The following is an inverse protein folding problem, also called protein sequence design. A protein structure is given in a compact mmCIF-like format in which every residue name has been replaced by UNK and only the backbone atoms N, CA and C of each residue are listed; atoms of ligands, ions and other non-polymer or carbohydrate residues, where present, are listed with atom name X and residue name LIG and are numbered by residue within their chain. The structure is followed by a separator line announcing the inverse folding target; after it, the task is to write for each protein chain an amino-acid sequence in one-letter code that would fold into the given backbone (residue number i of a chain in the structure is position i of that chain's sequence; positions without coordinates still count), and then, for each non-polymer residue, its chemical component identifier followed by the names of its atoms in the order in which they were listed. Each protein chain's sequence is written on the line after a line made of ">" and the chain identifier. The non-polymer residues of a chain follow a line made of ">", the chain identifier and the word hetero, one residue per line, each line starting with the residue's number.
data_IF_511957414089
#
_entry.id   IF_511957414089
#
_cell.length_a   1.000
_cell.length_b   1.000
_cell.length_c   1.000
_cell.angle_alpha   90.00
_cell.angle_beta   90.00
_cell.angle_gamma   90.00
#
_symmetry.space_group_name_H-M   'P 1'
#
loop_
_entity.id
_entity.type
_entity.pdbx_description
1 polymer ?
#
# COMPACT_ATOMS: atom_id res chain seq x y z
N UNK A 1 31.97 23.17 -25.29
CA UNK A 1 31.71 24.15 -23.80
C UNK A 1 31.35 23.26 -22.90
N UNK A 2 31.76 22.18 -22.53
CA UNK A 2 31.26 21.08 -21.84
C UNK A 2 32.07 20.74 -20.61
N UNK A 3 33.27 21.13 -20.34
CA UNK A 3 34.41 20.88 -19.52
C UNK A 3 34.82 21.58 -17.74
N UNK A 4 33.89 22.56 -18.14
CA UNK A 4 34.07 24.12 -16.77
C UNK A 4 33.06 23.71 -15.70
N UNK A 5 31.99 22.93 -15.59
CA UNK A 5 31.36 22.44 -14.40
C UNK A 5 31.82 21.12 -13.46
N UNK A 6 32.87 20.73 -13.89
CA UNK A 6 33.20 20.09 -12.95
C UNK A 6 33.90 19.91 -11.89
N UNK A 7 34.14 21.50 -11.68
CA UNK A 7 35.00 21.96 -10.35
C UNK A 7 34.15 22.63 -9.19
N UNK A 8 32.73 22.87 -8.95
CA UNK A 8 32.18 23.63 -7.87
C UNK A 8 31.66 22.95 -6.87
N UNK A 9 31.83 21.77 -7.04
CA UNK A 9 30.85 21.05 -5.38
C UNK A 9 31.95 19.53 -5.14
N UNK A 10 33.29 19.80 -4.77
CA UNK A 10 33.85 18.93 -3.79
C UNK A 10 33.33 18.78 -2.35
N UNK A 11 32.69 18.26 -2.43
CA UNK A 11 31.76 17.57 -1.32
C UNK A 11 32.56 17.36 0.01
N UNK A 12 32.58 18.11 0.59
CA UNK A 12 33.71 17.75 2.06
C UNK A 12 32.96 16.76 2.87
N UNK A 13 33.41 15.67 2.86
CA UNK A 13 32.47 14.23 3.78
C UNK A 13 33.24 14.37 5.12
N UNK A 14 32.31 14.56 6.37
CA UNK A 14 32.79 14.31 7.23
C UNK A 14 32.78 12.84 8.37
N UNK A 15 33.68 12.69 9.33
CA UNK A 15 33.53 11.12 9.15
C UNK A 15 32.40 10.43 10.14
N UNK A 16 31.98 11.42 10.78
CA UNK A 16 30.81 11.70 12.00
C UNK A 16 29.02 11.95 11.68
N UNK A 17 29.24 12.31 10.21
CA UNK A 17 27.69 12.71 9.82
C UNK A 17 27.00 11.41 9.41
N UNK A 18 25.91 10.64 10.21
CA UNK A 18 25.25 9.77 8.87
C UNK A 18 24.96 10.64 7.80
N UNK A 19 24.85 11.34 7.87
CA UNK A 19 23.81 12.14 6.08
C UNK A 19 25.09 11.88 5.50
N UNK A 20 26.12 12.10 5.60
CA UNK A 20 27.58 12.33 4.97
C UNK A 20 27.72 10.79 4.18
N UNK A 21 27.31 9.94 4.80
CA UNK A 21 28.17 8.52 4.74
C UNK A 21 26.63 7.79 3.65
N UNK A 22 25.60 8.66 3.69
CA UNK A 22 24.51 7.72 2.84
C UNK A 22 24.75 9.05 1.46
N UNK A 23 25.11 10.45 1.06
CA UNK A 23 25.96 11.10 0.33
C UNK A 23 26.95 9.92 -0.35
N UNK A 24 27.97 9.38 0.24
CA UNK A 24 28.79 8.75 -0.22
C UNK A 24 28.62 7.36 -0.93
N UNK A 25 27.82 6.73 -0.31
CA UNK A 25 26.98 5.54 -1.04
C UNK A 25 26.47 5.75 -2.32
N UNK A 26 25.59 7.14 -2.37
CA UNK A 26 24.82 7.61 -3.51
C UNK A 26 25.65 7.41 -4.27
N UNK A 27 26.91 8.67 -4.08
CA UNK A 27 28.07 8.43 -5.51
C UNK A 27 28.94 7.32 -6.10
N UNK A 28 29.08 6.21 -5.13
CA UNK A 28 29.92 5.27 -5.41
C UNK A 28 28.99 4.19 -6.09
N UNK A 29 27.51 4.35 -6.14
CA UNK A 29 26.29 3.94 -6.39
C UNK A 29 26.18 4.03 -8.12
N UNK A 30 27.06 3.98 -9.02
CA UNK A 30 27.11 4.77 -10.44
C UNK A 30 25.64 4.40 -10.97
N UNK A 31 25.54 3.10 -10.66
CA UNK A 31 24.25 2.17 -11.37
C UNK A 31 22.73 2.62 -10.56
N UNK A 32 21.21 2.61 -11.53
CA UNK A 32 19.97 2.70 -11.24
C UNK A 32 19.93 1.89 -10.03
N UNK A 33 19.38 1.17 -9.21
CA UNK A 33 19.41 0.61 -8.70
C UNK A 33 17.94 -0.35 -8.16
N UNK A 34 18.16 -1.19 -9.74
CA UNK A 34 16.93 -1.79 -10.04
C UNK A 34 16.35 -2.48 -9.12
N UNK A 35 17.24 -3.35 -8.60
CA UNK A 35 16.84 -4.27 -7.06
C UNK A 35 16.01 -2.95 -5.64
N UNK A 36 15.99 -2.27 -5.24
CA UNK A 36 15.58 -1.17 -4.86
C UNK A 36 14.27 -0.80 -5.17
N UNK A 37 14.46 -0.47 -6.87
CA UNK A 37 13.57 0.15 -7.30
C UNK A 37 12.25 -1.13 -7.60
N UNK A 38 12.78 -2.01 -7.93
CA UNK A 38 11.80 -3.20 -7.98
C UNK A 38 10.81 -3.23 -6.35
N UNK A 39 11.45 -3.38 -5.33
CA UNK A 39 10.89 -3.51 -4.30
C UNK A 39 9.91 -2.84 -3.97
N UNK A 40 10.75 -1.10 -3.81
CA UNK A 40 9.66 -0.22 -4.02
C UNK A 40 8.25 -0.36 -4.44
N UNK A 41 9.24 -0.69 -5.94
CA UNK A 41 7.30 -1.27 -6.95
C UNK A 41 6.23 -2.18 -6.27
N UNK A 42 6.80 -3.30 -5.87
CA UNK A 42 5.92 -4.12 -5.21
C UNK A 42 5.47 -3.91 -3.97
N UNK A 43 5.92 -3.28 -2.92
CA UNK A 43 5.29 -2.36 -2.08
C UNK A 43 4.26 -1.37 -2.33
N UNK A 44 4.76 -0.46 -3.67
CA UNK A 44 3.54 0.19 -3.72
C UNK A 44 2.30 -0.52 -4.28
N UNK A 45 2.50 -1.15 -4.96
CA UNK A 45 1.61 -2.20 -5.74
C UNK A 45 0.80 -2.75 -4.72
N UNK A 46 1.59 -3.41 -3.78
CA UNK A 46 1.02 -4.28 -2.83
C UNK A 46 -0.24 -3.21 -1.85
N UNK A 47 0.49 -1.67 -1.45
CA UNK A 47 -0.74 -0.86 -1.42
C UNK A 47 -1.53 -0.14 -1.97
N UNK A 48 -1.57 -0.38 -3.28
CA UNK A 48 -2.99 0.39 -4.05
C UNK A 48 -3.77 -0.79 -3.81
N UNK A 49 -3.79 -2.36 -4.68
CA UNK A 49 -4.16 -2.90 -4.23
C UNK A 49 -5.93 -3.67 -3.44
N UNK A 50 -5.70 -2.78 -2.63
CA UNK A 50 -6.84 -3.18 -1.30
C UNK A 50 -7.36 -1.93 -1.52
N UNK A 51 -7.33 -0.50 -1.85
CA UNK A 51 -7.54 0.52 -2.25
C UNK A 51 -8.82 0.60 -3.49
N UNK A 52 -8.04 -0.48 -4.39
CA UNK A 52 -8.78 0.14 -5.42
C UNK A 52 -9.61 -1.62 -5.48
N UNK A 53 -9.53 -2.32 -4.91
CA UNK A 53 -10.35 -3.47 -5.23
C UNK A 53 -11.24 -3.17 -4.49
N UNK A 54 -11.64 -2.44 -3.43
CA UNK A 54 -12.77 -1.63 -3.04
C UNK A 54 -14.08 -1.73 -3.46
N UNK A 55 -14.07 -0.84 -4.70
CA UNK A 55 -15.07 -0.10 -5.49
C UNK A 55 -15.83 -0.80 -5.94
N UNK A 56 -15.48 -2.34 -6.48
CA UNK A 56 -16.71 -2.91 -6.87
C UNK A 56 -17.17 -3.86 -5.89
N UNK A 57 -16.74 -4.23 -4.99
CA UNK A 57 -17.14 -5.14 -4.05
C UNK A 57 -18.04 -4.45 -2.71
N UNK A 58 -17.41 -2.70 -2.36
CA UNK A 58 -18.11 -2.37 -1.20
C UNK A 58 -19.52 -2.09 -1.71
N UNK A 59 -19.98 -1.74 -3.07
CA UNK A 59 -21.09 -2.10 -3.62
C UNK A 59 -22.10 -3.19 -3.00
N UNK A 60 -21.48 -4.33 -3.59
CA UNK A 60 -22.23 -5.61 -3.08
C UNK A 60 -22.00 -5.43 -1.83
N UNK A 61 -21.46 -5.57 -0.86
CA UNK A 61 -21.48 -5.60 0.35
C UNK A 61 -22.25 -5.08 1.50
N UNK A 62 -22.71 -3.55 0.73
CA UNK A 62 -24.00 -2.67 1.19
C UNK A 62 -25.34 -3.22 0.89
N UNK A 63 -25.61 -3.73 -0.37
CA UNK A 63 -26.76 -4.55 -0.95
C UNK A 63 -26.71 -5.83 0.04
N UNK A 64 -25.74 -6.57 0.26
CA UNK A 64 -26.16 -7.99 1.17
C UNK A 64 -26.03 -7.66 2.23
N UNK A 65 -25.84 -5.98 3.23
CA UNK A 65 -26.37 -6.27 4.34
C UNK A 65 -27.66 -5.33 4.92
N UNK A 66 -28.63 -4.85 3.29
CA UNK A 66 -30.04 -4.72 3.40
C UNK A 66 -30.71 -3.37 4.33
N UNK A 67 -29.49 -2.63 4.12
CA UNK A 67 -29.22 -1.14 4.70
C UNK A 67 -29.88 -0.10 4.14
N UNK A 68 -29.66 -0.01 2.73
CA UNK A 68 -30.01 0.94 1.83
C UNK A 68 -32.03 0.48 1.91
N UNK A 69 -32.74 0.86 1.89
CA UNK A 69 -34.22 0.96 1.48
C UNK A 69 -34.64 0.71 0.21
N UNK A 70 -33.68 1.70 -0.60
CA UNK A 70 -33.62 1.91 -2.16
C UNK A 70 -32.48 1.75 -3.21
N UNK A 71 -32.69 1.05 -3.96
CA UNK A 71 -30.87 0.73 -4.76
C UNK A 71 -30.55 2.25 -5.37
N UNK A 72 -30.79 3.44 -5.20
CA UNK A 72 -30.17 4.50 -5.21
C UNK A 72 -29.35 4.98 -4.19
N UNK A 73 -29.84 4.46 -2.97
CA UNK A 73 -29.05 5.25 -1.65
C UNK A 73 -27.66 3.97 -1.52
N UNK A 74 -27.56 3.61 -2.68
CA UNK A 74 -26.61 1.93 -1.92
C UNK A 74 -25.52 2.95 -2.37
N UNK A 75 -25.35 3.51 -3.66
CA UNK A 75 -24.01 4.64 -3.47
C UNK A 75 -23.79 5.68 -2.84
N UNK A 76 -24.74 6.40 -2.18
CA UNK A 76 -24.29 6.98 -0.85
C UNK A 76 -23.24 6.52 0.17
N UNK A 77 -23.65 5.89 0.58
CA UNK A 77 -23.26 4.87 1.33
C UNK A 77 -21.94 3.95 0.73
N UNK A 78 -22.15 3.74 -0.17
CA UNK A 78 -20.48 3.33 -0.64
C UNK A 78 -19.72 4.42 -0.86
N UNK A 79 -20.17 5.97 -0.98
CA UNK A 79 -19.37 6.97 -1.06
C UNK A 79 -18.88 7.42 0.27
N UNK A 80 -19.88 6.92 1.15
CA UNK A 80 -19.16 7.48 2.69
C UNK A 80 -18.33 6.81 3.21
N UNK A 81 -18.04 5.12 3.11
CA UNK A 81 -17.29 4.60 3.44
C UNK A 81 -15.72 4.82 2.30
N UNK A 82 -16.09 5.03 1.14
CA UNK A 82 -14.65 5.36 0.43
C UNK A 82 -14.03 6.97 1.19
N UNK A 83 -15.26 7.73 1.67
CA UNK A 83 -14.55 9.38 2.04
C UNK A 83 -14.29 9.02 3.78
N UNK A 84 -14.70 8.09 4.46
CA UNK A 84 -14.34 8.03 5.85
C UNK A 84 -12.60 8.00 5.44
N UNK A 85 -12.60 6.72 4.54
CA UNK A 85 -11.12 6.24 4.83
C UNK A 85 -9.96 7.37 3.61
N UNK A 86 -10.67 8.05 2.70
CA UNK A 86 -9.55 9.67 2.72
C UNK A 86 -9.36 10.38 3.24
N UNK A 87 -10.87 10.84 3.87
CA UNK A 87 -10.69 11.74 5.33
C UNK A 87 -10.08 11.54 6.45
N UNK A 88 -9.26 10.38 6.66
CA UNK A 88 -9.12 10.29 7.97
C UNK A 88 -7.17 9.66 7.18
N UNK A 89 -6.65 9.31 5.76
CA UNK A 89 -5.68 9.35 5.21
C UNK A 89 -5.49 10.78 5.31
N UNK A 90 -5.91 11.30 5.03
CA UNK A 90 -5.22 13.13 4.36
C UNK A 90 -5.47 13.84 6.54
N UNK A 91 -5.94 13.34 7.46
CA UNK A 91 -5.58 13.61 8.56
C UNK A 91 -3.95 12.90 9.22
N UNK A 92 -4.03 11.56 9.26
CA UNK A 92 -3.28 11.18 9.67
C UNK A 92 -1.48 11.01 8.75
N UNK A 93 -1.71 11.67 7.50
CA UNK A 93 -0.53 12.01 6.64
C UNK A 93 0.38 12.93 7.08
N UNK A 94 -0.24 13.54 7.90
CA UNK A 94 1.19 14.50 8.13
C UNK A 94 1.86 14.21 9.61
N UNK A 95 0.89 13.30 10.62
CA UNK A 95 1.80 12.43 11.63
C UNK A 95 2.74 11.16 11.59
N UNK A 96 2.28 10.43 10.14
CA UNK A 96 3.01 9.57 9.76
C UNK A 96 4.18 9.50 9.16
N UNK A 97 4.45 11.01 8.19
CA UNK A 97 5.51 11.53 7.87
C UNK A 97 6.30 12.30 9.02
N UNK A 98 5.96 12.48 9.78
CA UNK A 98 6.82 13.12 11.11
C UNK A 98 7.50 11.30 11.99
N UNK A 99 6.66 10.83 12.17
CA UNK A 99 7.04 8.90 12.45
C UNK A 99 7.82 8.54 11.69
N UNK A 100 7.98 8.65 10.18
CA UNK A 100 8.89 7.98 9.70
C UNK A 100 10.37 9.01 9.58
N UNK A 101 10.08 10.11 9.69
CA UNK A 101 11.51 11.01 9.41
C UNK A 101 12.31 11.07 11.00
N UNK A 102 11.58 10.27 11.86
CA UNK A 102 12.06 10.61 13.21
C UNK A 102 12.39 8.69 13.59
N UNK A 103 11.81 8.07 13.55
CA UNK A 103 11.93 6.56 13.42
C UNK A 103 12.67 5.79 12.50
N UNK A 104 12.95 6.35 11.12
CA UNK A 104 13.32 5.79 10.01
C UNK A 104 12.38 5.79 9.39
N UNK A 105 12.22 5.41 7.68
CA UNK A 105 11.42 5.40 6.74
C UNK A 105 11.05 3.79 6.97
N UNK A 106 12.19 2.65 7.13
CA UNK A 106 11.85 1.69 6.78
C UNK A 106 10.93 0.97 7.75
N UNK A 107 11.26 0.97 9.36
CA UNK A 107 10.02 0.46 10.24
C UNK A 107 8.42 0.49 9.80
N UNK A 108 8.64 2.22 9.28
CA UNK A 108 7.09 2.78 9.26
C UNK A 108 6.64 2.47 8.02
N UNK A 109 6.92 2.25 7.07
CA UNK A 109 6.83 0.96 5.31
C UNK A 109 5.89 -0.59 6.40
N UNK A 110 7.05 -1.33 6.87
CA UNK A 110 6.80 -2.47 7.37
C UNK A 110 5.74 -2.28 8.19
N UNK A 111 5.51 -1.25 9.33
CA UNK A 111 4.29 -1.37 10.47
C UNK A 111 2.99 -0.95 9.67
N UNK A 112 3.15 0.21 8.52
CA UNK A 112 1.84 0.10 7.92
C UNK A 112 1.46 -0.99 6.92
N UNK A 113 2.68 -1.57 6.57
CA UNK A 113 1.90 -2.69 5.63
C UNK A 113 1.04 -3.89 6.46
N UNK A 114 2.01 -4.18 7.97
CA UNK A 114 1.24 -4.98 8.60
C UNK A 114 -0.08 -4.66 8.98
N UNK A 115 -0.73 -3.38 8.65
CA UNK A 115 -1.77 -2.85 9.44
C UNK A 115 -2.96 -2.81 8.62
N UNK A 116 -2.09 -2.67 7.15
CA UNK A 116 -3.12 -3.36 5.82
C UNK A 116 -3.56 -4.58 5.98
N UNK A 117 -2.81 -5.50 6.14
CA UNK A 117 -2.98 -6.94 6.26
C UNK A 117 -3.81 -7.36 7.56
N UNK A 118 -3.57 -6.90 8.55
CA UNK A 118 -4.40 -7.14 9.88
C UNK A 118 -5.98 -6.47 9.43
N UNK A 119 -6.17 -4.99 9.25
CA UNK A 119 -7.13 -4.40 8.80
C UNK A 119 -7.87 -4.62 7.97
N UNK A 120 -7.31 -5.48 6.94
CA UNK A 120 -8.00 -5.91 5.37
C UNK A 120 -8.75 -7.40 5.93
N UNK A 121 -7.74 -7.89 6.63
CA UNK A 121 -8.66 -8.92 7.36
C UNK A 121 -9.70 -8.62 8.27
N UNK A 122 -9.31 -8.07 9.12
CA UNK A 122 -10.90 -7.69 10.19
C UNK A 122 -11.88 -7.24 9.06
N UNK A 123 -11.92 -6.14 7.87
CA UNK A 123 -12.90 -5.97 7.01
C UNK A 123 -13.12 -7.07 6.69
N UNK A 124 -12.89 -7.55 6.02
CA UNK A 124 -13.51 -9.03 5.41
C UNK A 124 -14.14 -9.78 6.20
N UNK A 125 -14.07 -10.11 7.66
CA UNK A 125 -14.68 -10.93 8.29
C UNK A 125 -16.20 -9.81 9.10
N UNK A 126 -16.51 -8.49 8.70
CA UNK A 126 -17.23 -7.89 8.85
C UNK A 126 -18.40 -8.36 8.72
N UNK A 127 -19.51 -8.36 9.55
CA UNK A 127 -21.20 -8.65 9.28
C UNK A 127 -21.88 -7.31 9.04
N UNK A 128 -20.98 -6.32 9.79
CA UNK A 128 -22.34 -5.18 9.52
C UNK A 128 -21.22 -3.96 9.24
N UNK A 129 -22.12 -2.69 8.83
CA UNK A 129 -22.06 -1.74 7.94
C UNK A 129 -20.67 -0.81 9.22
N UNK A 130 -21.43 -0.67 10.48
CA UNK A 130 -20.61 -0.10 11.41
C UNK A 130 -19.49 -0.54 11.46
N UNK A 131 -19.19 -1.79 11.47
CA UNK A 131 -17.75 -2.68 11.82
C UNK A 131 -17.10 -2.03 10.67
N UNK A 132 -17.60 -2.41 9.35
CA UNK A 132 -16.67 -1.98 7.74
C UNK A 132 -16.52 -0.69 7.95
N UNK A 133 -17.10 0.04 7.97
CA UNK A 133 -16.77 1.91 8.31
C UNK A 133 -15.78 2.02 9.03
N UNK A 134 -15.83 1.00 10.60
CA UNK A 134 -15.19 1.53 12.01
C UNK A 134 -13.47 0.79 11.13
N UNK A 135 -13.51 -0.25 10.51
CA UNK A 135 -12.09 -1.14 9.88
C UNK A 135 -11.60 0.32 8.97
N UNK A 136 -12.39 0.73 7.91
CA UNK A 136 -12.33 1.54 6.92
C UNK A 136 -11.20 2.73 7.59
N UNK A 137 -12.36 3.09 8.61
CA UNK A 137 -11.76 4.09 9.35
C UNK A 137 -10.22 3.91 10.01
N UNK A 138 -10.52 2.69 10.84
CA UNK A 138 -8.97 2.21 11.45
C UNK A 138 -7.88 1.92 10.02
N UNK A 139 -8.06 1.56 8.78
CA UNK A 139 -7.07 1.35 7.67
C UNK A 139 -6.84 2.83 7.50
N UNK A 140 -7.66 3.83 7.32
CA UNK A 140 -7.07 5.07 6.85
C UNK A 140 -6.40 5.72 7.50
N UNK A 141 -6.00 5.34 9.34
CA UNK A 141 -5.20 5.68 10.21
C UNK A 141 -4.03 5.73 9.75
N UNK A 142 -3.80 3.88 9.85
CA UNK A 142 -3.00 3.35 9.76
C UNK A 142 -1.96 3.55 8.09
N UNK A 143 -2.82 3.43 7.33
CA UNK A 143 -1.77 3.57 5.81
C UNK A 143 -1.78 4.87 4.97
N UNK A 144 -1.08 5.72 6.08
CA UNK A 144 -0.70 6.70 5.37
C UNK A 144 0.76 6.69 4.63
N UNK A 145 1.00 5.33 3.77
CA UNK A 145 2.58 5.18 3.33
C UNK A 145 2.77 5.52 2.03
N UNK A 146 1.53 6.10 1.16
CA UNK A 146 1.88 6.77 -0.10
C UNK A 146 3.36 8.00 0.05
N UNK A 147 2.88 8.68 1.24
CA UNK A 147 4.23 9.44 1.21
C UNK A 147 5.20 9.33 1.29
N UNK A 148 5.47 8.56 2.54
CA UNK A 148 6.96 7.87 3.04
C UNK A 148 7.30 6.50 1.72
N UNK A 149 6.53 6.04 0.69
CA UNK A 149 7.24 5.45 -0.06
C UNK A 149 8.13 6.01 -1.09
N UNK A 150 6.95 7.50 -1.50
CA UNK A 150 7.77 8.53 -2.85
C UNK A 150 9.06 8.79 -2.03
N UNK A 151 9.19 9.21 -0.61
CA UNK A 151 9.55 9.93 -0.19
C UNK A 151 11.47 8.85 0.36
N UNK A 152 10.89 7.64 0.42
CA UNK A 152 11.96 6.78 0.61
C UNK A 152 12.52 6.63 -0.74
N UNK A 153 11.86 6.21 -2.16
CA UNK A 153 11.97 6.33 -3.22
C UNK A 153 13.00 7.37 -3.41
N UNK A 154 12.67 8.30 -3.55
CA UNK A 154 13.93 9.84 -3.38
C UNK A 154 15.30 9.74 -2.80
N UNK A 155 15.07 9.02 -1.68
CA UNK A 155 16.15 8.96 -0.82
C UNK A 155 17.22 7.82 -1.28
N UNK A 156 16.73 6.45 -1.89
CA UNK A 156 17.71 5.42 -2.61
C UNK A 156 18.20 5.70 -3.93
N UNK A 157 17.29 6.73 -4.64
CA UNK A 157 18.12 7.26 -5.68
C UNK A 157 18.90 8.02 -5.74
N UNK A 158 19.80 8.58 -6.59
CA UNK A 158 20.82 10.25 -6.71
C UNK A 158 19.70 11.02 -7.61
N UNK A 159 20.27 12.32 -7.24
CA UNK A 159 19.38 13.23 -7.89
C UNK A 159 18.86 13.12 -9.11
N UNK A 160 19.89 12.84 -10.05
CA UNK A 160 19.29 12.25 -11.83
C UNK A 160 19.02 11.17 -11.96
N UNK A 161 18.24 10.42 -11.12
CA UNK A 161 17.08 9.00 -10.82
C UNK A 161 16.16 9.29 -9.95
N UNK A 162 15.85 10.03 -9.32
CA UNK A 162 14.47 10.38 -8.70
C UNK A 162 13.19 10.90 -9.17
N UNK A 163 13.74 11.19 -10.96
CA UNK A 163 12.13 11.70 -11.52
C UNK A 163 11.87 9.92 -12.01
N UNK A 164 12.69 9.19 -12.16
CA UNK A 164 12.71 7.44 -12.50
C UNK A 164 12.06 6.50 -11.12
N UNK A 165 12.45 7.06 -10.11
CA UNK A 165 11.36 6.53 -8.86
C UNK A 165 10.73 6.77 -8.82
N UNK A 166 10.36 8.09 -8.64
CA UNK A 166 8.78 8.71 -8.10
C UNK A 166 8.11 8.17 -9.80
N UNK A 167 8.97 7.67 -11.04
CA UNK A 167 7.56 7.19 -12.08
C UNK A 167 7.31 5.62 -11.63
N UNK A 168 8.17 4.91 -11.37
CA UNK A 168 8.00 3.49 -10.89
C UNK A 168 6.85 3.74 -9.42
N UNK A 169 6.96 4.26 -8.60
CA UNK A 169 5.50 4.40 -7.64
C UNK A 169 4.73 4.76 -8.21
N UNK A 170 4.55 5.56 -9.19
CA UNK A 170 3.14 6.35 -10.22
C UNK A 170 2.50 4.72 -11.12
N UNK A 171 3.42 4.12 -11.69
CA UNK A 171 3.40 3.14 -12.41
C UNK A 171 2.75 1.96 -11.61
N UNK A 172 3.54 1.60 -10.52
CA UNK A 172 2.22 0.37 -9.55
C UNK A 172 1.53 0.46 -9.21
N UNK A 173 1.21 1.97 -8.85
CA UNK A 173 0.00 2.53 -8.68
C UNK A 173 -1.22 2.74 -10.48
N UNK A 174 -1.22 2.82 -10.46
CA UNK A 174 -1.49 2.55 -12.17
C UNK A 174 -2.27 0.90 -12.39
N UNK A 175 -1.07 0.01 -12.01
CA UNK A 175 -1.38 -1.04 -11.92
C UNK A 175 -2.43 -1.42 -11.21
N UNK A 176 -2.30 -1.41 -9.69
CA UNK A 176 -2.59 -1.57 -8.81
C UNK A 176 -4.10 -1.26 -9.15
N UNK A 177 -4.12 0.00 -9.76
CA UNK A 177 -5.71 0.59 -10.19
C UNK A 177 -6.90 -0.36 -11.28
N UNK A 178 -5.96 -1.30 -12.24
CA UNK A 178 -6.37 -2.01 -13.44
C UNK A 178 -6.53 -3.47 -12.12
N UNK A 179 -5.96 -3.70 -12.08
CA UNK A 179 -5.96 -5.02 -11.34
C UNK A 179 -6.41 -5.48 -9.78
N UNK A 180 -6.52 -4.40 -9.09
CA UNK A 180 -7.48 -4.22 -8.01
C UNK A 180 -9.09 -4.36 -8.57
N UNK A 181 -9.45 -3.42 -9.00
CA UNK A 181 -10.78 -4.11 -9.18
C UNK A 181 -10.88 -5.21 -10.30
N UNK A 182 -10.18 -5.48 -10.70
CA UNK A 182 -10.57 -6.74 -11.58
C UNK A 182 -10.09 -8.01 -10.56
N UNK A 183 -9.64 -7.89 -9.70
CA UNK A 183 -10.00 -8.98 -8.25
C UNK A 183 -10.89 -8.50 -7.70
N UNK A 184 -11.43 -7.32 -7.32
CA UNK A 184 -12.36 -7.05 -6.23
C UNK A 184 -13.52 -7.55 -6.93
N UNK A 185 -14.01 -7.06 -8.30
CA UNK A 185 -15.24 -7.71 -8.98
C UNK A 185 -15.79 -8.86 -9.29
N UNK A 186 -14.20 -9.89 -9.97
CA UNK A 186 -14.23 -11.30 -10.00
C UNK A 186 -14.39 -12.36 -8.77
N UNK A 187 -14.06 -11.89 -7.88
CA UNK A 187 -14.25 -12.51 -6.56
C UNK A 187 -15.45 -12.02 -5.90
N UNK A 188 -15.75 -11.16 -5.58
CA UNK A 188 -16.72 -10.22 -4.83
C UNK A 188 -18.00 -11.13 -4.63
N UNK A 189 -18.41 -12.15 -5.70
CA UNK A 189 -19.48 -13.10 -5.67
C UNK A 189 -19.52 -14.65 -6.14
N UNK A 190 -18.22 -15.36 -5.09
CA UNK A 190 -17.96 -16.59 -5.11
C UNK A 190 -19.10 -17.58 -5.40
N UNK A 191 -20.29 -17.21 -4.75
CA UNK A 191 -21.24 -18.02 -4.55
C UNK A 191 -22.27 -18.47 -5.78
N UNK A 192 -22.31 -16.89 -6.24
CA UNK A 192 -23.29 -16.83 -7.74
C UNK A 192 -22.58 -17.67 -9.12
N UNK A 193 -21.03 -17.03 -8.91
CA UNK A 193 -20.31 -17.61 -9.75
C UNK A 193 -19.29 -18.88 -10.17
N UNK A 194 -19.64 -19.62 -8.87
CA UNK A 194 -18.99 -21.16 -8.88
C UNK A 194 -20.34 -22.01 -7.96
N UNK A 195 -21.17 -22.58 -8.35
CA UNK A 195 -21.96 -23.00 -7.61
C UNK A 195 -21.56 -24.71 -7.77
N UNK A 196 -20.37 -25.21 -8.34
CA UNK A 196 -20.54 -26.72 -8.66
C UNK A 196 -18.85 -26.70 -7.76
N UNK A 197 -18.25 -25.03 -7.32
CA UNK A 197 -16.83 -25.64 -6.51
C UNK A 197 -16.95 -25.45 -4.61
N UNK A 198 -17.87 -24.42 -4.54
CA UNK A 198 -18.37 -23.83 -3.10
C UNK A 198 -19.44 -24.16 -2.68
N UNK A 199 -20.04 -25.30 -2.07
CA UNK A 199 -21.71 -25.65 -1.38
C UNK A 199 -22.01 -24.83 -0.85
N UNK A 200 -23.37 -24.28 -0.87
CA UNK A 200 -23.99 -23.31 0.43
C UNK A 200 -23.86 -23.56 1.72
N UNK A 201 -23.36 -24.81 2.43
CA UNK A 201 -23.59 -24.97 4.02
C UNK A 201 -22.05 -24.57 4.06
N UNK A 202 -21.03 -24.98 3.72
CA UNK A 202 -19.52 -24.28 3.93
C UNK A 202 -19.07 -22.50 4.81
N UNK A 203 -18.60 -22.48 5.70
CA UNK A 203 -17.98 -21.21 6.38
C UNK A 203 -18.06 -20.13 4.94
N UNK A 204 -17.54 -20.11 3.38
CA UNK A 204 -18.19 -19.72 2.23
C UNK A 204 -19.35 -19.06 1.62
N UNK A 205 -20.53 -19.64 2.02
CA UNK A 205 -21.25 -19.38 2.10
C UNK A 205 -22.33 -18.30 2.92
N UNK A 206 -21.34 -18.28 4.44
CA UNK A 206 -21.96 -17.65 5.27
C UNK A 206 -21.30 -16.35 5.69
N UNK A 207 -19.43 -16.17 4.83
CA UNK A 207 -19.12 -14.84 4.88
C UNK A 207 -18.87 -14.60 3.07
N UNK A 208 -19.35 -14.54 1.97
CA UNK A 208 -18.74 -14.46 1.16
C UNK A 208 -17.95 -13.14 0.58
N UNK A 209 -17.40 -12.55 1.62
CA UNK A 209 -16.38 -11.34 1.80
C UNK A 209 -15.20 -12.09 2.09
N UNK A 210 -15.39 -13.23 2.79
CA UNK A 210 -13.65 -13.49 3.33
C UNK A 210 -13.10 -14.45 2.42
N UNK A 211 -13.27 -14.91 1.31
CA UNK A 211 -12.82 -15.31 0.23
C UNK A 211 -11.53 -14.21 -0.70
N UNK A 212 -12.31 -13.11 -1.15
CA UNK A 212 -11.39 -12.20 -1.31
C UNK A 212 -10.24 -11.51 -0.74
N UNK A 213 -10.97 -11.75 0.74
CA UNK A 213 -9.97 -10.81 1.83
C UNK A 213 -8.80 -12.01 2.01
N UNK A 214 -8.98 -13.62 1.86
CA UNK A 214 -8.11 -14.70 2.62
C UNK A 214 -7.05 -14.23 1.68
N UNK A 215 -7.52 -14.29 -0.31
CA UNK A 215 -6.75 -14.64 -1.24
C UNK A 215 -5.79 -12.80 -1.24
N UNK A 216 -6.19 -11.78 -0.93
CA UNK A 216 -5.01 -10.18 -0.51
C UNK A 216 -4.38 -10.86 0.56
N UNK A 217 -4.80 -11.24 1.75
CA UNK A 217 -4.24 -11.31 2.95
C UNK A 217 -3.08 -12.40 2.35
N UNK A 218 -3.79 -13.92 1.55
CA UNK A 218 -2.07 -14.77 0.90
C UNK A 218 -1.11 -13.78 0.31
N UNK A 219 -1.21 -13.11 -0.61
CA UNK A 219 -0.89 -12.08 -0.82
C UNK A 219 0.53 -11.42 -0.33
N UNK A 220 -0.61 -10.69 0.45
CA UNK A 220 -0.01 -9.54 1.14
C UNK A 220 1.10 -10.03 2.30
N UNK A 221 0.70 -11.10 2.59
CA UNK A 221 1.57 -12.14 3.59
C UNK A 221 3.50 -12.55 2.84
N UNK A 222 2.69 -13.04 1.88
CA UNK A 222 4.07 -13.36 1.36
C UNK A 222 4.71 -12.14 0.65
N UNK A 223 4.09 -11.16 0.06
CA UNK A 223 4.99 -9.74 0.31
C UNK A 223 5.30 -9.27 1.64
N UNK A 224 5.02 -9.31 2.43
CA UNK A 224 5.23 -8.71 3.95
C UNK A 224 6.74 -9.37 4.11
N UNK A 225 6.89 -10.84 3.65
CA UNK A 225 7.94 -11.70 4.15
C UNK A 225 9.58 -11.56 3.52
N UNK A 226 8.56 -11.46 2.24
CA UNK A 226 9.83 -10.90 0.90
C UNK A 226 10.40 -9.33 1.60
N UNK A 227 9.63 -9.01 1.43
CA UNK A 227 10.05 -6.75 1.92
C UNK A 227 10.59 -7.14 3.47
N UNK A 228 9.87 -7.98 4.31
CA UNK A 228 10.64 -8.29 5.53
C UNK A 228 11.60 -8.83 5.77
N UNK A 229 12.59 -9.84 5.19
CA UNK A 229 13.77 -10.22 4.50
C UNK A 229 14.58 -9.05 3.78
N UNK A 230 14.17 -8.68 3.14
CA UNK A 230 14.99 -7.63 2.57
C UNK A 230 15.74 -5.90 3.34
N UNK A 231 14.39 -5.70 3.71
CA UNK A 231 14.88 -5.09 5.04
C UNK A 231 15.94 -4.95 5.98
N UNK A 232 15.88 -6.43 6.41
CA UNK A 232 17.52 -7.36 6.88
C UNK A 232 18.12 -7.21 6.36
N UNK A 233 18.23 -7.58 4.75
CA UNK A 233 19.76 -7.63 4.15
C UNK A 233 20.19 -6.32 3.63
N UNK A 234 19.47 -4.77 3.94
CA UNK A 234 20.21 -4.06 3.70
C UNK A 234 20.43 -3.07 4.89
N UNK A 235 19.93 -3.62 5.71
CA UNK A 235 20.54 -3.03 7.47
C UNK A 235 21.85 -3.97 7.85
N UNK A 236 21.83 -5.16 7.05
CA UNK A 236 23.07 -5.66 6.89
C UNK A 236 24.64 -4.86 6.42
N UNK A 237 23.95 -4.21 5.72
CA UNK A 237 24.95 -3.93 4.25
C UNK A 237 25.34 -1.89 4.48
N UNK A 238 24.76 -1.69 5.72
CA UNK A 238 24.98 -0.42 6.18
C UNK A 238 26.12 -0.11 7.60
#
# INVERSE_FOLDING_TARGET
>A
MAEHTSGLLQKKFYENCPGCKMDRLKEEQSGVPYKNLSYIWLVSLCTALPISSLFPFVYFMIRDFHIAKREEDIGFYAGFVGSSFMLRRALTSFLWGVVADRYGRKPVIFIGTLSVVVLNALFGLSTSFWMALSMRFLLGCFNSLLGTIRAYASEVCREEYQALALSVVSTSRGIGLIIGPAIGGFFAQPAERYPTVISESSVFGRFPYFLPCLIILFMLWEFLLLVGGFLRQCTSMM
#
